data_IF_277057172851
#
_entry.id   IF_277057172851
#
_cell.length_a   1.000
_cell.length_b   1.000
_cell.length_c   1.000
_cell.angle_alpha   90.00
_cell.angle_beta   90.00
_cell.angle_gamma   90.00
#
_symmetry.space_group_name_H-M   'P 1'
#
loop_
_entity.id
_entity.type
_entity.pdbx_description
1 polymer ?
#
# COMPACT_ATOMS: atom_id res chain seq x y z
N UNK A 1 -2.07 -9.17 -20.82
CA UNK A 1 -2.49 -8.37 -19.70
C UNK A 1 -1.66 -7.87 -18.42
N UNK A 2 -0.92 -7.31 -17.78
CA UNK A 2 0.00 -7.71 -17.15
C UNK A 2 -0.63 -7.10 -15.49
N UNK A 3 -0.69 -7.95 -14.64
CA UNK A 3 -2.00 -7.40 -13.44
C UNK A 3 -0.42 -7.42 -12.32
N UNK A 4 0.48 -7.05 -12.65
CA UNK A 4 1.53 -6.76 -11.73
C UNK A 4 1.54 -6.05 -10.30
N UNK A 5 0.32 -5.73 -10.17
CA UNK A 5 0.18 -4.95 -9.13
C UNK A 5 -1.12 -4.56 -8.33
N UNK A 6 -2.15 -5.25 -8.74
CA UNK A 6 -3.29 -5.16 -8.44
C UNK A 6 -3.35 -5.39 -7.07
N UNK A 7 -3.24 -5.92 -6.30
CA UNK A 7 -2.95 -5.81 -4.48
C UNK A 7 -1.96 -5.47 -4.06
N UNK A 8 -2.29 -4.75 -2.27
CA UNK A 8 -1.35 -4.81 -1.82
C UNK A 8 -0.50 -5.74 -1.21
N UNK A 9 0.93 -5.94 -1.33
CA UNK A 9 1.72 -7.30 -0.77
C UNK A 9 2.84 -6.31 0.27
N UNK A 10 3.14 -7.55 1.22
CA UNK A 10 4.73 -7.17 1.84
C UNK A 10 4.99 -8.08 2.03
N UNK A 11 6.39 -8.84 1.96
CA UNK A 11 7.09 -9.64 2.19
C UNK A 11 7.50 -10.01 4.58
N UNK A 12 7.07 -8.99 4.84
CA UNK A 12 7.26 -8.91 6.44
C UNK A 12 5.81 -9.72 7.02
N UNK A 13 5.71 -10.79 7.30
CA UNK A 13 4.36 -11.30 8.50
C UNK A 13 4.03 -10.65 9.70
N UNK A 14 5.74 -9.75 9.96
CA UNK A 14 5.50 -9.17 11.79
C UNK A 14 4.56 -7.59 11.03
N UNK A 15 4.34 -7.27 10.21
CA UNK A 15 3.63 -6.00 9.49
C UNK A 15 2.17 -5.93 10.29
N UNK A 16 1.64 -7.38 10.08
CA UNK A 16 -0.05 -8.06 10.28
C UNK A 16 -0.51 -7.60 11.45
N UNK A 17 -1.56 -7.05 12.02
CA UNK A 17 -2.10 -7.05 12.96
C UNK A 17 -3.49 -7.89 13.03
N UNK A 18 -4.12 -8.21 11.89
CA UNK A 18 -4.41 -9.83 11.03
C UNK A 18 -4.04 -10.34 10.06
N UNK A 19 -4.22 -11.81 9.98
CA UNK A 19 -3.37 -12.54 9.30
C UNK A 19 -4.62 -13.63 9.01
N UNK A 20 -4.48 -13.87 7.65
CA UNK A 20 -5.60 -15.69 7.74
C UNK A 20 -5.33 -16.03 6.31
N UNK A 21 -5.06 -17.63 6.52
CA UNK A 21 -4.53 -18.18 5.25
C UNK A 21 -6.03 -17.79 3.66
N UNK A 22 -5.46 -17.35 2.46
CA UNK A 22 -6.46 -17.84 2.17
C UNK A 22 -6.63 -19.13 1.38
N UNK A 23 -7.98 -19.51 0.77
CA UNK A 23 -8.08 -20.79 0.04
C UNK A 23 -7.83 -21.28 -1.10
N UNK A 24 -7.05 -19.99 -1.96
CA UNK A 24 -6.47 -20.23 -3.12
C UNK A 24 -5.26 -19.02 -3.22
N UNK A 25 -4.00 -20.04 -3.26
CA UNK A 25 -2.64 -18.78 -3.36
C UNK A 25 -3.06 -17.85 -4.31
N UNK A 26 -2.86 -16.50 -3.84
CA UNK A 26 -2.32 -15.76 -4.97
C UNK A 26 -1.52 -15.96 -6.11
N UNK A 27 -1.53 -16.14 -7.03
CA UNK A 27 -0.44 -16.57 -8.24
C UNK A 27 0.31 -14.70 -8.90
N UNK A 28 1.64 -14.97 -8.47
CA UNK A 28 1.93 -13.32 -8.99
C UNK A 28 3.10 -13.35 -9.99
N UNK A 29 2.87 -13.22 -11.07
CA UNK A 29 4.20 -13.25 -11.95
C UNK A 29 4.96 -12.10 -12.40
N UNK A 30 6.08 -12.56 -12.09
CA UNK A 30 6.84 -11.81 -12.53
C UNK A 30 7.35 -11.38 -13.85
N UNK A 31 8.04 -9.91 -13.77
CA UNK A 31 8.48 -9.55 -15.18
C UNK A 31 9.66 -10.91 -16.38
N UNK A 32 10.43 -11.18 -14.56
CA UNK A 32 10.79 -12.16 -15.55
C UNK A 32 10.87 -13.75 -15.54
N UNK A 33 9.45 -13.83 -15.46
CA UNK A 33 8.88 -15.20 -15.80
C UNK A 33 8.61 -16.10 -14.40
N UNK A 34 9.24 -15.92 -13.46
CA UNK A 34 8.73 -16.16 -11.96
C UNK A 34 7.75 -16.06 -11.39
N UNK A 35 6.85 -16.82 -10.86
CA UNK A 35 5.96 -17.05 -10.17
C UNK A 35 6.00 -17.01 -8.40
N UNK A 36 5.63 -15.62 -8.17
CA UNK A 36 5.45 -15.83 -6.58
C UNK A 36 4.11 -16.50 -5.59
N UNK A 37 3.90 -16.63 -4.81
CA UNK A 37 3.18 -17.57 -4.20
C UNK A 37 2.35 -16.44 -2.57
N UNK A 38 1.55 -15.58 -2.82
CA UNK A 38 0.50 -15.44 -1.37
C UNK A 38 -0.30 -16.20 -0.70
N UNK A 39 -0.05 -16.97 0.11
CA UNK A 39 -0.66 -17.81 1.09
C UNK A 39 -1.58 -17.33 2.04
N UNK A 40 -1.36 -15.85 2.06
CA UNK A 40 -2.16 -15.63 3.58
C UNK A 40 -2.54 -13.71 3.00
N UNK A 41 -3.63 -13.04 3.40
CA UNK A 41 -4.21 -12.42 3.30
C UNK A 41 -4.58 -11.44 4.65
N UNK A 42 -4.32 -10.05 5.39
CA UNK A 42 -4.40 -9.80 6.29
C UNK A 42 -4.78 -7.99 6.56
N UNK A 43 -4.82 -7.67 7.16
CA UNK A 43 -4.76 -5.73 7.73
C UNK A 43 -3.66 -5.65 8.53
N UNK A 44 -2.93 -4.79 8.04
CA UNK A 44 -1.84 -3.68 8.73
C UNK A 44 -2.42 -2.47 9.42
N UNK A 45 -2.49 -2.51 10.62
CA UNK A 45 -3.10 -1.61 11.55
C UNK A 45 -2.20 -1.04 12.66
N UNK A 46 -1.62 0.16 12.49
CA UNK A 46 -0.23 1.37 12.84
C UNK A 46 -1.58 2.60 13.58
N UNK A 47 -1.14 3.27 14.23
CA UNK A 47 -1.24 4.82 14.54
C UNK A 47 -1.62 5.54 13.51
N UNK A 48 -1.31 5.17 12.48
CA UNK A 48 -1.22 6.25 10.90
C UNK A 48 -1.48 5.68 10.01
N UNK A 49 -1.48 4.04 10.03
CA UNK A 49 -1.37 3.32 8.66
C UNK A 49 -2.63 2.23 9.04
N UNK A 50 -3.59 2.09 7.93
CA UNK A 50 -4.63 1.20 8.21
C UNK A 50 -4.95 0.74 6.67
N UNK A 51 -4.60 -0.51 6.36
CA UNK A 51 -4.49 -0.88 4.78
C UNK A 51 -4.90 -2.28 5.09
N UNK A 52 -6.01 -2.74 4.80
CA UNK A 52 -6.40 -3.88 4.20
C UNK A 52 -6.22 -4.58 3.39
N UNK A 53 -6.56 -5.73 2.99
CA UNK A 53 -6.30 -6.90 1.87
C UNK A 53 -4.92 -6.84 1.67
N UNK A 54 -4.28 -6.96 2.47
CA UNK A 54 -2.32 -6.81 2.34
C UNK A 54 -2.32 -8.08 1.64
N UNK A 55 -1.70 -9.40 0.94
CA UNK A 55 -1.23 -10.24 1.07
C UNK A 55 0.38 -10.26 1.48
N UNK A 56 0.20 -11.67 2.31
CA UNK A 56 1.53 -11.67 2.84
C UNK A 56 2.48 -12.74 2.01
N UNK A 57 3.34 -11.80 1.16
CA UNK A 57 4.31 -12.83 0.01
C UNK A 57 5.25 -12.86 0.35
N UNK A 58 6.17 -13.48 0.65
CA UNK A 58 7.60 -13.52 1.29
C UNK A 58 8.70 -13.18 0.00
N UNK A 59 8.62 -13.73 -1.18
CA UNK A 59 9.35 -13.70 -2.34
C UNK A 59 9.41 -12.10 -3.07
N UNK A 60 8.21 -11.44 -2.16
CA UNK A 60 8.75 -9.97 -2.98
C UNK A 60 9.91 -9.34 -2.02
N UNK A 61 10.42 -8.30 -2.67
CA UNK A 61 11.86 -7.65 -2.23
C UNK A 61 11.40 -6.47 -1.56
N UNK A 62 10.13 -5.80 -1.66
CA UNK A 62 9.33 -4.26 -1.05
C UNK A 62 8.32 -4.79 -0.66
N UNK A 63 7.56 -3.54 0.04
CA UNK A 63 6.18 -3.65 0.38
C UNK A 63 5.78 -2.72 -0.81
N UNK A 64 4.73 -3.12 -1.14
CA UNK A 64 4.36 -2.74 -2.55
C UNK A 64 2.66 -2.51 -2.23
N UNK A 65 2.11 -1.08 -2.73
CA UNK A 65 0.49 -0.72 -2.69
C UNK A 65 0.36 -0.64 -4.38
N UNK A 66 -0.68 -1.21 -4.10
CA UNK A 66 -1.71 -1.27 -5.35
C UNK A 66 -2.08 -0.15 -5.38
N UNK A 67 -2.42 0.85 -6.56
CA UNK A 67 -2.83 2.17 -7.17
C UNK A 67 -4.00 2.01 -7.33
N UNK A 68 -4.30 1.06 -7.73
CA UNK A 68 -5.74 0.67 -8.14
C UNK A 68 -6.69 0.66 -6.74
N UNK A 69 -6.38 -0.55 -6.14
CA UNK A 69 -7.05 -0.49 -4.39
C UNK A 69 -6.77 1.04 -3.82
N UNK A 70 -6.41 1.86 -3.89
CA UNK A 70 -5.78 3.29 -3.31
C UNK A 70 -7.13 4.04 -3.91
N UNK A 71 -7.04 4.02 -5.34
CA UNK A 71 -8.30 4.71 -6.19
C UNK A 71 -9.66 4.15 -5.60
N UNK A 72 -9.50 2.80 -5.59
CA UNK A 72 -11.22 2.31 -4.86
C UNK A 72 -11.41 3.26 -3.51
N UNK A 73 -10.40 3.18 -2.97
CA UNK A 73 -10.30 4.08 -1.66
C UNK A 73 -10.85 5.27 -1.73
N UNK A 74 -10.84 5.82 -2.87
CA UNK A 74 -11.21 7.11 -3.31
C UNK A 74 -10.25 8.00 -2.83
N UNK A 75 -8.71 7.88 -2.85
CA UNK A 75 -8.00 8.50 -2.41
C UNK A 75 -7.35 9.34 -4.13
N UNK A 76 -6.51 10.05 -4.12
CA UNK A 76 -5.51 10.43 -5.28
C UNK A 76 -4.60 10.39 -5.25
N UNK A 77 -3.76 9.91 -6.39
CA UNK A 77 -2.63 9.75 -6.46
C UNK A 77 -1.80 10.18 -7.13
N UNK A 78 -1.00 11.24 -7.59
CA UNK A 78 -0.52 12.29 -8.51
C UNK A 78 1.19 11.83 -8.80
N UNK A 79 1.45 11.51 -9.92
CA UNK A 79 2.71 10.75 -10.37
C UNK A 79 3.61 12.25 -11.54
N UNK A 80 4.54 12.36 -11.16
CA UNK A 80 5.30 13.59 -12.00
C UNK A 80 6.63 12.93 -12.20
N UNK A 81 7.65 13.12 -12.75
CA UNK A 81 8.65 12.42 -13.10
C UNK A 81 9.63 12.87 -11.76
N UNK A 82 9.84 13.34 -10.86
CA UNK A 82 10.17 13.75 -9.61
C UNK A 82 9.58 12.27 -8.14
N UNK A 83 8.63 11.96 -8.82
CA UNK A 83 8.08 11.44 -7.75
C UNK A 83 6.53 11.88 -7.34
N UNK A 84 5.85 10.97 -6.35
CA UNK A 84 4.33 10.49 -5.91
C UNK A 84 3.86 11.68 -4.84
N UNK A 85 2.66 11.86 -5.07
CA UNK A 85 1.89 12.54 -4.00
C UNK A 85 0.64 11.70 -3.93
N UNK A 86 -0.04 11.10 -2.59
CA UNK A 86 -1.36 11.01 -2.09
C UNK A 86 -1.73 11.90 -1.65
N UNK A 87 -3.37 12.24 -1.91
CA UNK A 87 -3.99 13.39 -1.21
C UNK A 87 -5.08 12.84 -1.15
N UNK A 88 -5.98 13.24 0.32
CA UNK A 88 -7.37 13.05 0.03
C UNK A 88 -8.24 14.08 -0.91
N UNK A 89 -8.82 13.68 -1.59
CA UNK A 89 -9.64 14.40 -2.70
C UNK A 89 -10.58 15.37 -1.70
N UNK A 90 -11.32 15.13 -0.35
CA UNK A 90 -12.35 16.25 -0.78
C UNK A 90 -11.64 17.15 0.20
N UNK A 91 -10.22 17.34 1.22
CA UNK A 91 -9.99 17.89 1.82
C UNK A 91 -8.61 18.87 1.16
N UNK A 92 -8.04 17.86 0.40
CA UNK A 92 -6.78 18.44 -0.18
C UNK A 92 -5.21 18.11 0.42
N UNK A 93 -5.32 17.44 1.77
CA UNK A 93 -4.53 17.32 2.53
C UNK A 93 -3.36 15.97 2.01
N UNK A 94 -2.36 16.25 1.65
CA UNK A 94 -1.24 15.35 1.70
C UNK A 94 -0.79 14.04 2.46
N UNK A 95 -1.66 13.07 1.86
CA UNK A 95 -1.11 11.83 3.30
C UNK A 95 0.09 11.11 2.81
N UNK A 96 0.68 11.25 1.91
CA UNK A 96 1.74 10.68 1.45
C UNK A 96 2.63 10.93 0.06
N UNK A 97 4.06 11.12 0.12
CA UNK A 97 4.66 11.58 -0.66
C UNK A 97 5.97 10.67 -0.64
N UNK A 98 6.93 11.15 -1.70
CA UNK A 98 8.40 10.12 -2.07
C UNK A 98 8.63 10.24 -3.44
N UNK A 99 9.85 10.25 -3.56
CA UNK A 99 10.92 10.46 -4.35
C UNK A 99 10.50 9.09 -6.07
N UNK A 100 10.81 9.53 -7.10
CA UNK A 100 10.51 8.62 -8.16
C UNK A 100 12.08 7.70 -7.80
N UNK A 101 12.28 6.46 -8.00
CA UNK A 101 13.85 5.85 -7.87
C UNK A 101 13.65 4.88 -9.06
N UNK A 102 14.49 5.09 -10.33
CA UNK A 102 13.87 4.15 -11.62
C UNK A 102 12.70 4.30 -12.24
N UNK A 103 11.91 3.34 -11.95
CA UNK A 103 10.69 2.86 -12.51
C UNK A 103 10.16 2.74 -10.98
N UNK A 104 10.09 2.92 -10.05
CA UNK A 104 9.79 3.01 -8.70
C UNK A 104 9.40 4.21 -8.05
N UNK A 105 7.73 4.48 -7.70
CA UNK A 105 7.73 5.30 -6.71
C UNK A 105 7.69 4.93 -5.28
N UNK A 106 8.53 5.88 -4.49
CA UNK A 106 8.56 5.07 -2.95
C UNK A 106 7.50 6.27 -2.61
N UNK A 107 7.02 5.41 -1.30
CA UNK A 107 6.19 6.58 -0.24
C UNK A 107 6.47 6.47 0.90
N UNK A 108 6.80 7.63 1.12
CA UNK A 108 7.26 8.13 2.22
C UNK A 108 6.55 8.88 3.50
N UNK A 109 6.48 8.77 4.90
CA UNK A 109 5.50 9.32 5.43
C UNK A 109 4.01 9.01 5.34
N UNK A 110 3.45 7.46 4.72
CA UNK A 110 2.25 7.48 4.73
C UNK A 110 1.12 7.41 5.79
N UNK A 111 0.44 8.34 5.85
CA UNK A 111 -0.83 8.52 6.86
C UNK A 111 -2.21 8.12 5.68
N UNK A 112 -2.78 6.98 6.56
CA UNK A 112 -3.70 6.21 6.04
C UNK A 112 -4.97 5.77 7.23
N UNK A 113 -5.43 7.10 7.10
CA UNK A 113 -6.11 7.36 8.40
C UNK A 113 -7.44 5.68 8.34
N UNK A 114 -7.95 5.35 9.80
CA UNK A 114 -8.87 3.98 9.86
C UNK A 114 -10.10 5.00 9.49
N UNK A 115 -10.43 4.77 8.05
CA UNK A 115 -11.92 4.91 7.72
C UNK A 115 -12.96 4.26 8.54
N UNK A 116 -13.57 5.12 9.47
CA UNK A 116 -14.36 4.65 10.48
C UNK A 116 -15.47 4.41 9.85
N UNK A 117 -16.31 3.31 9.07
CA UNK A 117 -17.93 3.72 8.80
C UNK A 117 -18.45 4.78 9.64
N UNK A 118 -18.93 6.00 9.15
CA UNK A 118 -19.38 7.20 9.16
C UNK A 118 -20.17 7.31 10.66
N UNK A 119 -19.63 7.78 11.28
CA UNK A 119 -20.12 8.82 12.47
C UNK A 119 -18.51 9.42 12.64
N UNK A 120 -19.25 10.85 12.50
CA UNK A 120 -18.39 12.26 13.21
C UNK A 120 -17.37 12.13 13.78
N UNK A 121 -16.58 12.95 12.80
CA UNK A 121 -14.90 13.61 13.38
C UNK A 121 -14.52 13.75 14.67
N UNK A 122 -13.49 12.71 14.67
CA UNK A 122 -12.12 13.48 15.91
C UNK A 122 -11.30 13.87 14.85
N UNK A 123 -10.90 14.98 14.75
CA UNK A 123 -9.75 15.39 14.13
C UNK A 123 -8.01 14.35 15.28
N UNK A 124 -7.43 13.45 14.61
CA UNK A 124 -6.47 13.35 15.14
C UNK A 124 -5.39 13.61 14.43
N UNK A 125 -4.79 14.03 15.59
CA UNK A 125 -3.35 14.56 15.31
C UNK A 125 -2.40 13.35 14.97
N UNK A 126 -1.74 13.77 13.86
CA UNK A 126 -0.94 13.35 13.31
C UNK A 126 0.85 13.15 13.47
N UNK A 127 1.27 12.03 14.46
CA UNK A 127 2.41 12.25 14.77
C UNK A 127 3.10 10.62 13.55
N UNK A 128 4.23 11.71 13.84
CA UNK A 128 5.43 10.88 12.89
C UNK A 128 5.43 9.30 13.19
N UNK A 129 5.40 8.91 11.62
CA UNK A 129 5.28 7.34 11.73
C UNK A 129 6.47 7.12 11.69
N UNK A 130 7.56 6.46 12.39
CA UNK A 130 8.60 5.43 12.64
C UNK A 130 8.98 4.83 11.16
N UNK A 131 10.20 5.02 11.10
CA UNK A 131 10.35 4.68 9.38
C UNK A 131 10.65 3.35 9.22
N UNK A 132 9.46 2.49 9.44
CA UNK A 132 9.66 1.00 9.19
C UNK A 132 9.09 0.50 8.13
N UNK A 133 8.10 1.31 7.40
CA UNK A 133 7.50 1.47 6.38
C UNK A 133 7.63 2.17 5.02
N UNK A 134 8.48 1.82 4.54
CA UNK A 134 9.04 1.94 3.35
C UNK A 134 7.90 1.34 2.47
N UNK A 135 7.33 1.90 1.82
CA UNK A 135 6.57 1.15 0.70
C UNK A 135 6.66 1.90 -0.32
N UNK A 136 6.53 1.29 -1.29
CA UNK A 136 6.93 1.03 -3.32
C UNK A 136 5.96 1.18 -3.37
N UNK A 137 5.24 1.90 -4.80
CA UNK A 137 4.14 1.97 -5.67
C UNK A 137 4.84 1.48 -7.14
N UNK A 138 4.24 0.20 -7.51
CA UNK A 138 4.65 0.16 -8.77
C UNK A 138 3.81 0.75 -9.57
N UNK A 139 3.84 1.09 -10.46
CA UNK A 139 2.80 1.70 -11.61
C UNK A 139 3.16 0.32 -12.60
N UNK A 140 2.10 -0.26 -13.31
CA UNK A 140 1.86 -0.99 -14.29
C UNK A 140 1.91 -0.44 -15.61
N UNK A 141 3.03 -0.61 -16.41
CA UNK A 141 2.98 -0.26 -17.96
C UNK A 141 2.37 -1.04 -18.71
#
# INVERSE_FOLDING_TARGET
>A
MDSACCNHMTPHSSLFSELKPVPHPLNICTANGSTMFGHNIGSILTSNLSVSRVFNVPDVSYNLFSVGQLAELGYRIIFDYSGCIMQDPMTGQELGTGPRVGRMFLVDNLCLPLVAPVSVAAAATISSIPSLALWHTLIPY
#
